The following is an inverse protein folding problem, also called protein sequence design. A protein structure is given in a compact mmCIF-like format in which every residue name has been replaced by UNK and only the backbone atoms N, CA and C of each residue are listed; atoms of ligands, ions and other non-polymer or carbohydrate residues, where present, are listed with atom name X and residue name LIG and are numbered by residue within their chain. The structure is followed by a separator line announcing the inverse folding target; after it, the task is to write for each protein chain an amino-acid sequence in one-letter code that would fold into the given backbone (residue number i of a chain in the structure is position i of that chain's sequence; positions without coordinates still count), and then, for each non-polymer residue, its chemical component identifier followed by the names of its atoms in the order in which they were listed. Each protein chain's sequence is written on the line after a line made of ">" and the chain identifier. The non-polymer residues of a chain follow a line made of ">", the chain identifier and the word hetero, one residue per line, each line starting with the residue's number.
data_IF_538800680871
#
_entry.id   IF_538800680871
#
_cell.length_a   1.000
_cell.length_b   1.000
_cell.length_c   1.000
_cell.angle_alpha   90.00
_cell.angle_beta   90.00
_cell.angle_gamma   90.00
#
_symmetry.space_group_name_H-M   'P 1'
#
loop_
_entity.id
_entity.type
_entity.pdbx_description
1 polymer ?
#
# COMPACT_ATOMS: atom_id res chain seq x y z
N UNK A 1 -6.61 16.41 15.91
CA UNK A 1 -5.32 15.11 16.12
C UNK A 1 -4.15 15.77 16.49
N UNK A 2 -3.14 14.60 17.30
CA UNK A 2 -2.10 15.62 18.07
C UNK A 2 -1.17 15.55 16.56
N UNK A 3 -0.01 16.41 16.18
CA UNK A 3 0.78 16.69 15.32
C UNK A 3 1.80 15.71 14.58
N UNK A 4 2.30 15.44 15.92
CA UNK A 4 3.28 14.17 15.97
C UNK A 4 2.88 12.56 15.38
N UNK A 5 1.16 12.86 15.64
CA UNK A 5 0.78 11.79 15.32
C UNK A 5 0.50 11.68 13.90
N UNK A 6 -0.32 12.53 13.62
CA UNK A 6 -0.51 13.19 11.90
C UNK A 6 0.55 12.78 10.94
N UNK A 7 1.48 13.47 11.63
CA UNK A 7 2.90 13.05 10.66
C UNK A 7 3.55 11.78 10.21
N UNK A 8 3.67 11.22 11.93
CA UNK A 8 3.63 9.60 11.38
C UNK A 8 3.30 8.93 10.54
N UNK A 9 1.54 9.05 10.65
CA UNK A 9 0.92 8.48 9.91
C UNK A 9 0.75 8.66 8.39
N UNK A 10 1.20 9.95 8.20
CA UNK A 10 1.92 10.60 6.74
C UNK A 10 2.88 10.13 5.73
N UNK A 11 3.92 9.98 7.05
CA UNK A 11 5.25 9.94 6.34
C UNK A 11 5.31 7.86 6.57
N UNK A 12 4.50 7.19 7.10
CA UNK A 12 4.45 5.97 7.30
C UNK A 12 3.90 5.59 5.84
N UNK A 13 2.45 5.94 5.86
CA UNK A 13 2.07 6.11 4.47
C UNK A 13 2.64 6.67 3.16
N UNK A 14 3.38 7.75 3.16
CA UNK A 14 4.35 7.81 1.98
C UNK A 14 5.44 7.23 2.41
N UNK A 15 6.12 6.81 2.81
CA UNK A 15 7.29 5.89 2.70
C UNK A 15 6.38 3.91 2.08
N UNK A 16 5.27 3.65 2.38
CA UNK A 16 5.05 2.84 1.88
C UNK A 16 4.62 2.62 0.22
N UNK A 17 4.11 4.03 -0.11
CA UNK A 17 3.58 4.17 -2.12
C UNK A 17 5.09 4.88 -2.24
N UNK A 18 5.58 5.01 -1.68
CA UNK A 18 7.74 5.26 -2.32
C UNK A 18 7.81 4.22 -2.57
N UNK A 19 7.75 2.92 -1.77
CA UNK A 19 8.41 1.70 -1.32
C UNK A 19 7.48 0.89 -2.83
N UNK A 20 6.26 1.20 -2.82
CA UNK A 20 5.73 0.24 -3.51
C UNK A 20 5.62 1.05 -5.24
N UNK A 21 5.68 2.44 -5.08
CA UNK A 21 6.15 2.71 -6.56
C UNK A 21 7.95 2.70 -7.28
N UNK A 22 8.82 2.62 -6.17
CA UNK A 22 9.83 1.80 -6.17
C UNK A 22 9.99 0.81 -7.14
N UNK A 23 9.32 -0.29 -6.60
CA UNK A 23 9.60 -1.61 -6.97
C UNK A 23 9.04 -1.97 -8.60
N UNK A 24 8.24 -0.76 -8.89
CA UNK A 24 7.16 -1.21 -9.84
C UNK A 24 8.11 0.10 -11.31
N UNK A 25 8.75 1.10 -10.84
CA UNK A 25 9.16 1.79 -11.93
C UNK A 25 10.48 0.59 -11.78
N UNK A 26 11.38 0.08 -10.87
CA UNK A 26 12.57 -0.87 -11.52
C UNK A 26 12.21 -1.68 -12.57
N UNK A 27 11.17 -2.49 -13.09
CA UNK A 27 10.29 -3.42 -13.74
C UNK A 27 8.68 -3.33 -13.92
N UNK A 28 8.74 -1.70 -14.98
CA UNK A 28 7.61 -1.86 -15.27
C UNK A 28 6.47 -2.86 -16.33
N UNK A 29 7.75 -3.36 -17.06
CA UNK A 29 6.85 -4.69 -18.02
C UNK A 29 6.68 -5.59 -17.56
N UNK A 30 7.57 -6.16 -16.36
CA UNK A 30 6.46 -6.88 -15.37
C UNK A 30 5.09 -6.59 -14.55
N UNK A 31 4.77 -5.45 -14.01
CA UNK A 31 3.92 -4.72 -13.71
C UNK A 31 3.01 -4.79 -14.87
N UNK A 32 3.07 -4.50 -15.61
CA UNK A 32 2.34 -4.70 -16.92
C UNK A 32 1.70 -5.85 -16.84
N UNK A 33 2.51 -6.77 -17.12
CA UNK A 33 2.40 -8.18 -16.92
C UNK A 33 1.37 -9.00 -15.97
N UNK A 34 1.61 -8.21 -14.78
CA UNK A 34 0.62 -8.92 -13.69
C UNK A 34 -0.74 -7.97 -13.78
N UNK A 35 -0.51 -6.57 -14.49
CA UNK A 35 -1.67 -6.27 -14.51
C UNK A 35 -3.21 -6.82 -15.85
N UNK A 36 -1.81 -6.92 -16.87
CA UNK A 36 -2.62 -7.73 -18.13
C UNK A 36 -3.08 -9.27 -17.42
N UNK A 37 -2.39 -9.68 -16.44
CA UNK A 37 -3.47 -10.93 -15.99
C UNK A 37 -4.14 -10.77 -15.38
N UNK A 38 -4.45 -10.04 -14.39
CA UNK A 38 -5.67 -9.05 -13.69
C UNK A 38 -7.16 -9.32 -14.54
N UNK A 39 -7.16 -9.38 -16.01
CA UNK A 39 -7.95 -9.35 -17.03
C UNK A 39 -9.45 -8.19 -16.35
N UNK A 40 -8.87 -6.85 -16.08
CA UNK A 40 -9.65 -6.08 -15.93
C UNK A 40 -9.97 -5.03 -16.92
N UNK A 41 -9.04 -4.76 -17.55
CA UNK A 41 -8.46 -3.38 -18.83
C UNK A 41 -8.52 -4.57 -20.17
N UNK A 42 -8.63 -3.55 -20.98
CA UNK A 42 -8.60 -4.55 -22.89
C UNK A 42 -6.77 -4.27 -22.85
N UNK A 43 -6.74 -5.43 -23.56
CA UNK A 43 -5.42 -5.11 -23.80
C UNK A 43 -4.52 -3.64 -24.07
N UNK A 44 -5.23 -2.92 -25.17
CA UNK A 44 -4.33 -1.67 -25.74
C UNK A 44 -4.61 -0.59 -24.22
N UNK A 45 -5.38 -0.96 -23.15
CA UNK A 45 -5.65 -0.06 -21.93
C UNK A 45 -4.56 -0.36 -21.25
N UNK A 46 -3.86 -1.24 -20.85
CA UNK A 46 -3.25 -2.39 -20.12
C UNK A 46 -1.69 -1.46 -19.76
N UNK A 47 -1.18 -0.84 -20.71
CA UNK A 47 -0.19 -0.03 -20.65
C UNK A 47 -0.36 0.90 -19.57
N UNK A 48 -1.64 1.99 -20.20
CA UNK A 48 -1.29 3.16 -20.23
C UNK A 48 -1.81 3.03 -18.25
N UNK A 49 -2.60 2.25 -18.00
CA UNK A 49 -2.99 1.77 -16.99
C UNK A 49 -2.07 1.49 -15.55
N UNK A 50 -0.70 0.94 -16.38
CA UNK A 50 0.48 0.30 -15.37
C UNK A 50 1.34 1.86 -15.44
N UNK A 51 1.54 2.47 -16.09
CA UNK A 51 1.98 3.66 -16.04
C UNK A 51 1.31 4.72 -15.06
N UNK A 52 -0.40 4.95 -15.19
CA UNK A 52 -0.86 5.63 -14.92
C UNK A 52 -0.93 5.45 -13.18
N UNK A 53 -0.99 3.75 -12.69
CA UNK A 53 -0.93 3.50 -11.20
C UNK A 53 0.40 4.04 -10.44
N UNK A 54 1.45 3.66 -11.57
CA UNK A 54 2.59 4.53 -10.41
C UNK A 54 2.71 5.67 -10.57
N UNK A 55 2.41 6.16 -11.60
CA UNK A 55 2.14 8.15 -11.30
C UNK A 55 1.81 8.16 -10.28
N UNK A 56 0.44 7.51 -9.92
CA UNK A 56 -0.73 7.53 -8.45
C UNK A 56 -0.15 7.38 -7.60
N UNK A 57 0.48 6.55 -7.84
CA UNK A 57 1.41 5.83 -6.03
C UNK A 57 2.55 7.03 -5.59
N UNK A 58 3.25 7.82 -6.96
CA UNK A 58 4.38 8.53 -7.17
C UNK A 58 3.35 9.66 -6.23
N UNK A 59 2.54 10.21 -6.89
CA UNK A 59 1.55 11.29 -6.40
C UNK A 59 1.37 11.37 -4.94
N UNK A 60 0.66 10.28 -4.87
CA UNK A 60 0.22 10.22 -3.28
C UNK A 60 1.07 10.22 -2.08
N UNK A 61 2.47 9.86 -2.65
CA UNK A 61 3.83 9.52 -1.76
C UNK A 61 3.99 10.97 -1.53
N UNK A 62 4.06 12.25 -2.80
CA UNK A 62 3.99 13.15 -2.59
C UNK A 62 3.30 14.15 -1.74
N UNK A 63 1.92 13.98 -2.61
CA UNK A 63 0.51 14.47 -1.69
C UNK A 63 0.82 14.30 -0.26
N UNK A 64 1.21 13.27 0.30
CA UNK A 64 1.47 12.97 1.77
C UNK A 64 2.13 13.69 2.61
N UNK A 65 3.31 14.14 1.82
CA UNK A 65 4.38 14.90 2.26
C UNK A 65 4.09 16.68 2.59
N UNK A 66 3.60 17.12 1.26
CA UNK A 66 3.17 18.50 1.24
C UNK A 66 2.17 19.14 2.02
N UNK A 67 2.54 19.55 3.40
CA UNK A 67 1.99 19.83 4.42
C UNK A 67 0.76 20.95 3.93
N UNK A 68 0.53 21.52 2.77
CA UNK A 68 -0.35 22.46 1.82
C UNK A 68 -1.71 21.31 1.58
N UNK A 69 -1.37 20.13 1.03
CA UNK A 69 -2.54 18.99 1.00
C UNK A 69 -3.39 18.19 1.78
N UNK A 70 -3.13 18.89 2.94
CA UNK A 70 -3.41 17.96 4.54
C UNK A 70 -4.94 16.87 4.57
N UNK A 71 -5.81 17.24 3.68
CA UNK A 71 -6.75 16.71 3.72
C UNK A 71 -7.11 15.95 2.15
N UNK A 72 -6.18 16.29 1.05
CA UNK A 72 -6.08 15.35 -0.15
C UNK A 72 -5.08 14.22 -0.30
N UNK A 73 -4.18 14.28 0.57
CA UNK A 73 -3.30 12.89 0.70
C UNK A 73 -3.91 11.70 1.58
N UNK A 74 -4.66 11.98 2.62
CA UNK A 74 -5.05 10.51 3.01
C UNK A 74 -6.18 10.35 2.02
N UNK A 75 -6.97 11.06 1.35
CA UNK A 75 -8.22 10.61 0.73
C UNK A 75 -7.70 10.01 -0.73
N UNK A 76 -7.03 10.48 -1.23
CA UNK A 76 -5.65 9.64 -2.52
C UNK A 76 -5.18 8.55 -2.16
N UNK A 77 -4.59 8.28 -0.75
CA UNK A 77 -3.86 7.43 -0.18
C UNK A 77 -5.25 6.28 -0.08
N UNK A 78 -6.28 6.75 0.53
CA UNK A 78 -7.21 5.79 0.79
C UNK A 78 -8.09 5.33 -0.69
N UNK A 79 -8.45 5.85 -1.53
CA UNK A 79 -8.99 5.72 -3.09
C UNK A 79 -8.05 4.94 -3.57
N UNK A 80 -6.99 4.74 -3.83
CA UNK A 80 -5.66 3.67 -4.16
C UNK A 80 -5.85 2.88 -3.62
N UNK A 81 -5.70 2.69 -2.45
CA UNK A 81 -5.88 1.32 -1.38
C UNK A 81 -6.98 0.46 -1.82
N UNK A 82 -8.35 1.14 -1.55
CA UNK A 82 -9.73 0.79 -2.18
C UNK A 82 -9.14 0.20 -3.57
N UNK A 83 -8.75 0.84 -4.49
CA UNK A 83 -9.01 0.33 -5.79
C UNK A 83 -7.97 -0.96 -5.82
N UNK A 84 -6.99 -1.02 -5.61
CA UNK A 84 -6.15 -2.34 -5.67
C UNK A 84 -6.79 -3.06 -4.76
N UNK A 85 -7.48 -3.26 -3.39
CA UNK A 85 -8.49 -3.89 -2.78
C UNK A 85 -9.65 -4.16 -4.00
N UNK A 86 -10.36 -3.62 -4.54
CA UNK A 86 -11.78 -3.86 -5.10
C UNK A 86 -10.70 -4.92 -6.25
N UNK A 87 -9.47 -4.31 -7.25
CA UNK A 87 -9.19 -5.38 -7.94
C UNK A 87 -8.76 -6.38 -7.52
N UNK A 88 -8.52 -6.76 -6.42
CA UNK A 88 -8.02 -8.31 -5.85
C UNK A 88 -9.08 -8.66 -5.30
N UNK A 89 -10.45 -8.31 -4.71
CA UNK A 89 -11.25 -9.06 -4.58
C UNK A 89 -12.14 -9.79 -5.70
N UNK A 90 -12.34 -8.62 -6.93
CA UNK A 90 -13.11 -9.29 -8.17
C UNK A 90 -12.35 -10.33 -8.83
N UNK A 91 -10.72 -10.63 -8.48
CA UNK A 91 -9.85 -11.25 -9.16
C UNK A 91 -10.06 -13.03 -7.85
N UNK A 92 -10.47 -12.63 -6.83
CA UNK A 92 -10.37 -13.67 -5.92
C UNK A 92 -11.79 -14.42 -6.07
N UNK A 93 -12.98 -13.63 -6.43
CA UNK A 93 -14.35 -14.04 -6.48
C UNK A 93 -14.21 -14.14 -7.84
N UNK A 94 -13.66 -14.37 -8.60
CA UNK A 94 -13.32 -15.18 -10.02
C UNK A 94 -12.65 -16.42 -10.06
N UNK A 95 -12.38 -16.69 -8.50
CA UNK A 95 -11.40 -17.99 -8.30
C UNK A 95 -10.00 -17.65 -8.73
N UNK A 96 -9.81 -17.10 -9.25
CA UNK A 96 -8.21 -16.62 -9.64
C UNK A 96 -7.03 -16.07 -8.70
N UNK A 97 -6.51 -17.28 -7.81
CA UNK A 97 -5.47 -16.82 -6.84
C UNK A 97 -4.13 -17.05 -7.02
N UNK A 98 -3.98 -17.21 -7.43
CA UNK A 98 -2.00 -17.07 -8.50
C UNK A 98 -1.65 -15.98 -9.05
N UNK A 99 -2.45 -14.70 -9.14
CA UNK A 99 -1.99 -13.85 -9.39
C UNK A 99 -0.90 -12.80 -8.40
N UNK A 100 -0.18 -11.92 -8.97
CA UNK A 100 0.69 -11.62 -8.04
C UNK A 100 0.13 -10.35 -7.63
N UNK A 101 0.32 -9.47 -6.41
CA UNK A 101 -0.51 -8.63 -5.84
C UNK A 101 0.24 -7.27 -6.42
N UNK A 102 2.05 -7.40 -6.95
CA UNK A 102 1.81 -6.02 -7.44
C UNK A 102 3.05 -5.27 -6.81
N UNK A 103 2.53 -5.45 -5.04
CA UNK A 103 3.39 -4.23 -4.35
C UNK A 103 4.49 -4.53 -3.84
N UNK A 104 5.02 -6.15 -3.66
CA UNK A 104 5.94 -6.37 -2.80
C UNK A 104 7.44 -6.68 -4.07
N UNK A 105 7.15 -6.07 -5.08
CA UNK A 105 8.25 -5.64 -6.17
C UNK A 105 8.52 -7.25 -6.49
N UNK A 106 9.62 -7.13 -7.37
CA UNK A 106 10.22 -8.50 -8.35
C UNK A 106 10.34 -9.35 -7.59
N UNK A 107 11.60 -9.30 -6.56
CA UNK A 107 12.28 -10.69 -6.02
C UNK A 107 10.87 -11.34 -4.89
N UNK A 108 9.57 -10.68 -4.65
CA UNK A 108 8.78 -11.37 -3.74
C UNK A 108 7.33 -11.63 -4.79
N UNK A 109 7.21 -13.21 -4.99
CA UNK A 109 5.59 -13.40 -5.64
C UNK A 109 4.63 -13.57 -4.17
N UNK A 110 4.15 -12.80 -4.54
CA UNK A 110 3.00 -12.68 -2.88
C UNK A 110 1.68 -13.05 -3.91
N UNK A 111 0.65 -14.22 -3.50
CA UNK A 111 -0.11 -14.51 -4.26
C UNK A 111 -1.40 -13.87 -3.46
N UNK A 112 -2.35 -13.25 -4.79
CA UNK A 112 -4.14 -12.67 -3.91
C UNK A 112 -4.39 -13.15 -3.13
N UNK A 113 -4.87 -12.98 -1.90
CA UNK A 113 -5.24 -13.49 -0.94
C UNK A 113 -6.59 -12.85 -0.03
N UNK A 114 -7.36 -13.36 0.59
CA UNK A 114 -8.51 -12.37 1.54
C UNK A 114 -7.19 -11.76 1.96
N UNK A 115 -6.30 -11.86 3.03
CA UNK A 115 -5.70 -11.40 3.76
C UNK A 115 -5.33 -10.24 3.49
N UNK A 116 -4.97 -9.92 2.38
CA UNK A 116 -4.45 -8.51 1.53
C UNK A 116 -5.61 -8.04 1.39
N UNK A 117 -7.04 -8.38 0.83
CA UNK A 117 -7.72 -7.24 0.40
C UNK A 117 -8.41 -7.02 2.23
N UNK A 118 -8.06 -7.33 3.11
CA UNK A 118 -9.06 -7.08 4.76
C UNK A 118 -6.90 -6.23 5.10
N UNK A 119 -6.08 -6.19 4.57
CA UNK A 119 -4.98 -5.48 4.81
C UNK A 119 -5.27 -4.11 4.19
N UNK A 120 -5.21 -3.97 2.79
CA UNK A 120 -5.73 -2.79 2.49
C UNK A 120 -6.43 -2.08 2.56
N UNK A 121 -7.80 -3.10 3.13
CA UNK A 121 -9.16 -1.72 3.64
C UNK A 121 -8.84 -1.14 4.99
N UNK A 122 -8.17 -2.53 5.93
CA UNK A 122 -7.03 -1.46 7.39
C UNK A 122 -7.10 -0.41 7.10
N UNK A 123 -5.68 -0.58 6.36
CA UNK A 123 -4.72 0.46 5.74
C UNK A 123 -5.75 1.63 5.08
N UNK A 124 -6.63 1.64 4.20
CA UNK A 124 -7.50 2.68 3.58
C UNK A 124 -8.07 3.19 4.86
N UNK A 125 -8.78 2.92 5.85
CA UNK A 125 -9.26 3.17 7.29
C UNK A 125 -8.25 3.25 8.18
N UNK A 126 -7.38 3.44 8.26
CA UNK A 126 -6.48 3.92 9.11
C UNK A 126 -5.74 5.50 8.68
N UNK A 127 -5.58 5.33 7.12
CA UNK A 127 -5.05 6.66 6.95
C UNK A 127 -5.75 7.49 6.85
N UNK A 128 -7.33 7.67 6.43
CA UNK A 128 -8.67 7.90 6.68
C UNK A 128 -8.28 8.80 7.83
N UNK A 129 -7.96 8.34 9.26
CA UNK A 129 -8.03 9.02 10.52
C UNK A 129 -6.89 10.27 10.43
N UNK A 130 -6.30 10.64 9.56
CA UNK A 130 -5.47 11.80 8.92
C UNK A 130 -6.09 12.70 8.33
N UNK A 131 -6.91 13.16 7.82
CA UNK A 131 -8.47 13.70 7.76
C UNK A 131 -8.31 14.92 9.11
N UNK A 132 -9.02 13.99 10.72
CA UNK A 132 -9.04 14.66 11.63
C UNK A 132 -8.15 15.99 11.63
N UNK A 133 -9.13 16.94 11.96
CA UNK A 133 -7.86 18.38 12.20
C UNK A 133 -7.11 18.81 13.46
N UNK A 134 -5.88 18.53 12.57
CA UNK A 134 -4.94 18.47 13.73
C UNK A 134 -4.58 20.00 14.91
N UNK A 135 -4.53 19.90 16.10
CA UNK A 135 -4.41 20.69 17.06
C UNK A 135 -3.22 21.53 16.81
N UNK A 136 -3.47 23.10 17.14
CA UNK A 136 -2.00 23.58 16.51
C UNK A 136 -1.55 23.52 18.07
N UNK A 137 -0.26 23.00 18.10
CA UNK A 137 0.71 22.04 19.16
C UNK A 137 2.03 22.67 18.35
N UNK A 138 3.35 23.42 18.94
CA UNK A 138 4.53 23.39 18.37
C UNK A 138 5.00 21.82 18.35
N UNK A 139 5.74 21.82 17.34
CA UNK A 139 6.92 20.62 16.92
C UNK A 139 8.04 20.87 17.81
N UNK A 140 8.51 20.01 19.05
CA UNK A 140 9.99 19.82 19.65
C UNK A 140 10.48 18.76 18.57
N UNK A 141 11.42 19.06 19.16
CA UNK A 141 12.75 18.23 18.98
C UNK A 141 12.67 16.61 19.15
N UNK A 142 11.64 16.62 20.16
CA UNK A 142 11.47 14.81 20.55
C UNK A 142 10.31 14.58 19.55
N UNK A 143 9.24 15.78 19.27
CA UNK A 143 8.58 14.86 18.17
C UNK A 143 9.09 14.48 17.12
N UNK A 144 10.03 14.64 16.46
CA UNK A 144 10.94 14.06 15.49
C UNK A 144 11.23 13.14 15.50
N UNK A 145 12.23 12.65 16.85
CA UNK A 145 12.43 11.70 17.37
C UNK A 145 11.06 10.49 17.32
N UNK A 146 10.60 10.89 18.09
CA UNK A 146 9.20 9.85 18.26
C UNK A 146 8.85 9.98 16.60
N UNK A 147 8.60 10.76 15.82
CA UNK A 147 7.95 10.35 14.27
C UNK A 147 9.02 9.45 14.08
N UNK A 148 9.93 10.06 13.83
CA UNK A 148 10.84 8.53 12.96
C UNK A 148 11.04 7.37 13.47
N UNK A 149 11.23 7.24 15.08
CA UNK A 149 11.00 5.82 15.04
C UNK A 149 9.73 5.06 15.02
N UNK A 150 8.57 5.80 15.45
CA UNK A 150 7.48 5.36 14.99
C UNK A 150 7.05 5.10 13.76
N UNK A 151 7.42 5.72 12.80
CA UNK A 151 7.34 5.54 11.31
C UNK A 151 8.64 4.23 10.86
N UNK A 152 9.55 4.20 11.75
CA UNK A 152 10.77 2.91 11.36
C UNK A 152 9.86 1.48 11.45
N UNK A 153 9.08 1.49 13.02
CA UNK A 153 8.29 0.43 13.25
C UNK A 153 7.26 0.15 13.04
N UNK A 154 6.62 1.21 12.30
CA UNK A 154 5.53 0.71 11.58
C UNK A 154 5.85 0.30 10.05
N UNK A 155 6.84 0.62 9.86
CA UNK A 155 7.38 0.48 8.39
C UNK A 155 7.85 -1.32 8.79
N UNK A 156 8.50 -1.48 9.57
CA UNK A 156 8.94 -3.00 10.00
C UNK A 156 7.98 -3.96 10.61
N UNK A 157 7.12 -3.45 10.77
CA UNK A 157 5.78 -4.25 11.34
C UNK A 157 5.02 -4.77 10.43
N UNK A 158 4.80 -3.43 9.18
CA UNK A 158 4.25 -3.84 8.00
C UNK A 158 4.91 -4.86 7.37
N UNK A 159 6.43 -4.60 7.07
CA UNK A 159 6.79 -5.27 6.11
C UNK A 159 7.36 -7.45 6.86
N UNK A 160 7.28 -7.04 8.34
CA UNK A 160 6.32 -8.24 8.93
C UNK A 160 5.88 -8.93 8.56
N UNK A 161 4.67 -7.80 8.66
CA UNK A 161 3.40 -8.83 8.18
C UNK A 161 2.82 -8.97 7.00
N UNK A 162 3.21 -8.26 6.05
CA UNK A 162 3.76 -8.66 4.65
C UNK A 162 4.44 -10.10 4.15
N UNK A 163 5.53 -10.33 5.04
CA UNK A 163 6.14 -11.41 5.05
C UNK A 163 5.23 -13.02 5.78
N UNK A 164 4.59 -12.23 6.33
CA UNK A 164 4.16 -13.53 7.58
C UNK A 164 2.43 -14.08 6.55
N UNK A 165 2.05 -12.61 5.85
CA UNK A 165 0.93 -12.95 4.80
C UNK A 165 1.58 -14.06 3.54
N UNK A 166 2.35 -13.41 3.03
CA UNK A 166 3.24 -14.14 1.83
C UNK A 166 3.48 -15.60 2.13
N UNK A 167 3.46 -16.44 3.23
CA UNK A 167 4.22 -17.51 3.94
C UNK A 167 2.79 -18.25 4.60
N UNK A 168 1.79 -17.70 4.67
CA UNK A 168 0.65 -18.32 5.47
C UNK A 168 0.13 -19.27 4.47
N UNK A 169 -0.07 -19.57 2.83
CA UNK A 169 -0.34 -20.27 2.47
C UNK A 169 0.78 -21.64 2.76
N UNK A 170 2.06 -21.70 2.77
CA UNK A 170 2.95 -22.60 2.51
C UNK A 170 2.76 -23.10 4.30
N UNK A 171 2.40 -22.61 5.33
CA UNK A 171 2.39 -23.19 6.85
C UNK A 171 0.61 -24.05 6.62
N UNK A 172 0.16 -23.51 6.07
CA UNK A 172 -1.42 -24.33 6.14
C UNK A 172 -1.40 -25.58 5.60
N UNK A 173 -0.11 -25.66 4.40
CA UNK A 173 -0.16 -27.00 3.98
C UNK A 173 0.71 -27.64 4.58
N UNK A 174 1.64 -27.31 5.62
CA UNK A 174 2.32 -28.44 6.24
C UNK A 174 1.48 -28.86 7.75
N UNK A 175 0.31 -27.86 7.78
CA UNK A 175 -0.16 -28.13 9.46
C UNK A 175 -1.29 -29.46 8.54
N UNK A 176 -1.75 -28.98 7.83
CA UNK A 176 -2.81 -30.14 6.83
C UNK A 176 -2.18 -31.64 6.31
N UNK A 177 -0.85 -31.67 6.42
CA UNK A 177 -0.29 -32.93 5.93
C UNK A 177 0.57 -33.47 7.43
N UNK A 178 0.12 -32.84 8.32
CA UNK A 178 0.47 -33.49 9.92
C UNK A 178 -0.96 -33.89 10.52
#
# INVERSE_FOLDING_TARGET
>A
MDPAADLTLRTAFALLFAVAASHKVRDPARFRATLADYRLLPAPFVWPAAMLTIGAELAVAVVLFVSSWRALGPLTAAALLCVYAVAMAINLARGRRHLDCGCAGPAHRQPISGGLVVRNALLAATVLVAVVPVRPRPLLWVDALTVTAATATLAALYASLDRLLAQAPALARLRGAA
#
